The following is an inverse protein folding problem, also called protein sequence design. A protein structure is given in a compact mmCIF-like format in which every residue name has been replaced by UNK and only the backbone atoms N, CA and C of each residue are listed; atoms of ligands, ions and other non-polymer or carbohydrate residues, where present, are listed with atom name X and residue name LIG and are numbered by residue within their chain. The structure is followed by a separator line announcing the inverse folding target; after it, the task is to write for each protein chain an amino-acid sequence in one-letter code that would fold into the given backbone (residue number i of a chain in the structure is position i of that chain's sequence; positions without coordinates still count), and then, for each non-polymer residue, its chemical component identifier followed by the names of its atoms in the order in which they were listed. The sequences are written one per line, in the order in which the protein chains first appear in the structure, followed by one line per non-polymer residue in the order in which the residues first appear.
data_IF_257820199081
#
_entry.id   IF_257820199081
#
_cell.length_a   1.000
_cell.length_b   1.000
_cell.length_c   1.000
_cell.angle_alpha   90.00
_cell.angle_beta   90.00
_cell.angle_gamma   90.00
#
_symmetry.space_group_name_H-M   'P 1'
#
loop_
_entity.id
_entity.type
_entity.pdbx_description
1 polymer ?
#
# COMPACT_ATOMS: atom_id res chain seq x y z
N UNK A 1 9.69 20.72 62.21
CA UNK A 1 9.39 21.41 61.17
C UNK A 1 9.93 20.92 60.15
N UNK A 2 10.84 20.37 59.69
CA UNK A 2 11.70 19.79 59.14
C UNK A 2 11.28 18.46 57.57
N UNK A 3 10.64 18.22 58.59
CA UNK A 3 10.32 16.69 57.81
C UNK A 3 8.50 16.45 56.46
N UNK A 4 8.26 17.63 56.77
CA UNK A 4 7.02 18.20 56.07
C UNK A 4 6.91 18.71 54.63
N UNK A 5 8.14 19.79 54.98
CA UNK A 5 8.66 20.40 53.37
C UNK A 5 9.23 19.64 52.43
N UNK A 6 9.43 18.13 53.27
CA UNK A 6 10.13 17.35 51.81
C UNK A 6 9.11 16.69 51.31
N UNK A 7 8.01 16.17 51.79
CA UNK A 7 6.58 15.54 51.35
C UNK A 7 6.28 16.57 50.43
N UNK A 8 6.11 17.95 50.42
CA UNK A 8 5.12 18.76 49.67
C UNK A 8 5.96 18.27 48.31
N UNK A 9 7.34 18.81 47.84
CA UNK A 9 8.42 18.78 47.35
C UNK A 9 8.02 18.12 46.44
N UNK A 10 8.10 16.46 46.55
CA UNK A 10 7.94 15.75 46.42
C UNK A 10 6.77 15.45 45.33
N UNK A 11 5.52 16.08 46.07
CA UNK A 11 3.97 15.96 45.69
C UNK A 11 3.70 16.75 44.14
N UNK A 12 4.27 18.01 44.66
CA UNK A 12 4.81 18.75 43.38
C UNK A 12 5.25 18.88 42.34
N UNK A 13 6.01 17.90 42.30
CA UNK A 13 7.73 17.53 41.35
C UNK A 13 6.90 16.75 40.26
N UNK A 14 5.47 16.48 40.48
CA UNK A 14 4.61 15.72 39.02
C UNK A 14 4.75 16.88 37.86
N UNK A 15 5.61 17.34 37.86
CA UNK A 15 5.73 18.42 36.66
C UNK A 15 6.17 17.98 34.85
N UNK A 16 4.87 17.08 34.51
CA UNK A 16 5.04 16.84 33.33
C UNK A 16 6.15 16.45 32.20
N UNK A 17 6.78 15.38 32.75
CA UNK A 17 7.61 14.50 31.62
C UNK A 17 6.66 13.93 30.60
N UNK A 18 5.78 14.76 29.84
CA UNK A 18 5.30 13.69 28.58
C UNK A 18 6.29 14.40 27.55
N UNK A 19 7.36 14.38 27.34
CA UNK A 19 8.20 14.94 26.42
C UNK A 19 8.91 14.13 25.39
N UNK A 20 8.49 13.06 24.81
CA UNK A 20 8.34 11.83 23.75
C UNK A 20 7.48 11.47 23.63
N UNK A 21 5.97 11.77 23.18
CA UNK A 21 5.50 11.84 22.49
C UNK A 21 5.48 12.09 20.81
N UNK A 22 6.44 11.10 20.67
CA UNK A 22 6.84 10.62 18.88
C UNK A 22 5.30 10.74 18.54
N UNK A 23 4.92 12.20 17.94
CA UNK A 23 3.49 12.12 17.39
C UNK A 23 3.66 12.02 16.25
N UNK A 24 2.67 10.75 15.52
CA UNK A 24 2.76 10.22 14.47
C UNK A 24 1.35 11.44 14.05
N UNK A 25 1.42 12.20 12.61
CA UNK A 25 0.54 12.96 11.96
C UNK A 25 0.64 11.79 10.59
N UNK A 26 -0.80 11.21 10.27
CA UNK A 26 -0.85 10.56 9.17
C UNK A 26 -1.68 11.81 7.71
N UNK A 27 -0.74 12.11 6.90
CA UNK A 27 -1.01 12.81 5.72
C UNK A 27 -1.46 12.00 4.48
N UNK A 28 -2.86 12.57 4.19
CA UNK A 28 -3.04 11.79 2.93
C UNK A 28 -2.62 13.07 1.83
N UNK A 29 -1.80 12.88 0.80
CA UNK A 29 -1.67 13.82 -0.49
C UNK A 29 -2.42 12.98 -2.01
N UNK A 30 -2.82 13.37 -2.26
CA UNK A 30 -2.62 13.55 -4.07
C UNK A 30 -1.73 14.09 -5.01
N UNK A 31 -1.05 13.03 -5.85
CA UNK A 31 0.01 13.52 -6.67
C UNK A 31 -0.45 13.09 -7.48
N UNK A 32 0.36 13.75 -8.93
CA UNK A 32 0.69 13.38 -10.43
C UNK A 32 2.10 12.50 -10.30
N UNK A 33 1.32 11.23 -11.12
CA UNK A 33 1.98 10.03 -10.95
C UNK A 33 3.69 10.48 -11.79
N UNK A 34 4.92 9.95 -10.92
CA UNK A 34 5.85 10.18 -11.26
C UNK A 34 6.77 9.41 -12.51
N UNK A 35 7.68 9.98 -13.09
CA UNK A 35 8.07 8.88 -14.18
C UNK A 35 8.30 7.35 -14.13
N UNK A 36 9.10 7.71 -13.07
CA UNK A 36 9.36 6.20 -12.45
C UNK A 36 8.05 5.05 -12.54
N UNK A 37 6.95 6.04 -11.42
CA UNK A 37 6.14 4.96 -11.19
C UNK A 37 5.29 4.85 -12.73
N UNK A 38 5.08 5.60 -13.31
CA UNK A 38 4.94 5.92 -14.92
C UNK A 38 5.70 4.63 -15.71
N UNK A 39 6.77 4.65 -16.27
CA UNK A 39 7.90 3.73 -16.49
C UNK A 39 7.40 2.17 -16.02
N UNK A 40 7.47 1.94 -14.92
CA UNK A 40 6.87 0.76 -14.42
C UNK A 40 5.51 0.48 -14.64
N UNK A 41 4.64 0.96 -14.44
CA UNK A 41 3.33 0.23 -14.56
C UNK A 41 3.16 0.53 -16.27
N UNK A 42 3.78 1.35 -17.13
CA UNK A 42 3.59 1.15 -18.35
C UNK A 42 4.47 -0.53 -18.79
N UNK A 43 5.83 -1.18 -17.44
CA UNK A 43 6.26 -2.10 -18.78
C UNK A 43 5.27 -3.04 -17.66
N UNK A 44 4.62 -2.94 -16.52
CA UNK A 44 4.04 -3.88 -16.09
C UNK A 44 2.68 -4.15 -17.27
N UNK A 45 2.35 -2.94 -17.62
CA UNK A 45 0.91 -3.03 -18.57
C UNK A 45 0.63 -3.80 -20.16
N UNK A 46 2.13 -3.98 -20.09
CA UNK A 46 2.31 -4.48 -21.55
C UNK A 46 2.61 -5.90 -21.86
N UNK A 47 2.51 -6.81 -20.38
CA UNK A 47 2.26 -8.35 -19.84
C UNK A 47 0.90 -8.20 -19.77
N UNK A 48 0.23 -7.46 -18.51
CA UNK A 48 -0.78 -7.74 -17.68
C UNK A 48 -1.50 -6.11 -18.01
N UNK A 49 -2.17 -6.39 -19.32
CA UNK A 49 -3.25 -4.97 -19.89
C UNK A 49 -4.69 -4.80 -18.82
N UNK A 50 -4.78 -5.88 -18.11
CA UNK A 50 -5.93 -5.89 -17.50
C UNK A 50 -5.79 -4.94 -16.06
N UNK A 51 -4.62 -4.78 -15.85
CA UNK A 51 -4.22 -3.73 -14.74
C UNK A 51 -4.32 -2.27 -15.11
N UNK A 52 -5.28 -1.20 -15.25
CA UNK A 52 -5.40 -0.17 -15.31
C UNK A 52 -4.73 0.69 -14.89
N UNK A 53 -4.03 1.49 -15.94
CA UNK A 53 -3.14 2.92 -15.80
C UNK A 53 -3.78 4.33 -15.17
N UNK A 54 -3.84 4.89 -13.87
CA UNK A 54 -3.90 6.07 -13.78
C UNK A 54 -2.76 7.06 -13.68
N UNK A 55 -3.59 8.66 -13.86
CA UNK A 55 -2.66 9.46 -13.76
C UNK A 55 -2.14 10.18 -12.46
N UNK A 56 -2.82 9.89 -11.34
CA UNK A 56 -2.99 10.20 -10.22
C UNK A 56 -2.42 8.97 -8.98
N UNK A 57 -1.68 9.43 -8.43
CA UNK A 57 -1.40 8.51 -7.08
C UNK A 57 -2.19 9.42 -6.17
N UNK A 58 -2.39 8.32 -4.60
CA UNK A 58 -2.41 8.76 -3.33
C UNK A 58 -1.06 8.34 -2.27
N UNK A 59 -0.65 9.41 -1.92
CA UNK A 59 0.83 8.90 -1.39
C UNK A 59 0.60 8.83 0.53
N UNK A 60 0.14 7.82 1.18
CA UNK A 60 0.05 7.66 2.64
C UNK A 60 1.12 7.94 3.55
N UNK A 61 1.04 8.93 4.11
CA UNK A 61 2.15 9.57 4.87
C UNK A 61 2.00 9.81 6.31
N UNK A 62 3.07 8.83 7.16
CA UNK A 62 3.62 8.92 7.98
C UNK A 62 4.15 10.35 8.83
N UNK A 63 4.24 11.15 9.44
CA UNK A 63 5.18 12.19 9.38
C UNK A 63 5.47 12.14 11.06
N UNK A 64 6.99 12.41 11.79
CA UNK A 64 6.77 12.38 12.99
C UNK A 64 7.94 13.76 13.58
N UNK A 65 7.42 14.90 12.67
CA UNK A 65 8.13 15.92 12.71
C UNK A 65 9.70 16.05 12.07
N UNK A 66 10.28 14.45 12.42
CA UNK A 66 11.77 14.66 12.21
C UNK A 66 11.81 13.75 10.39
N UNK A 67 10.99 13.19 10.63
CA UNK A 67 10.77 12.37 9.02
C UNK A 67 9.64 11.76 8.30
N UNK A 68 9.89 12.11 7.22
CA UNK A 68 8.14 12.12 6.96
C UNK A 68 8.38 10.19 5.73
N UNK A 69 7.64 9.67 6.07
CA UNK A 69 8.10 7.94 5.31
C UNK A 69 6.43 7.70 4.51
N UNK A 70 6.63 7.82 3.23
CA UNK A 70 5.41 7.04 2.82
C UNK A 70 5.45 6.01 2.94
N UNK A 71 3.81 5.41 3.53
CA UNK A 71 4.02 3.98 3.51
C UNK A 71 3.12 2.82 2.48
N UNK A 72 2.06 3.35 1.65
CA UNK A 72 1.72 3.34 0.67
C UNK A 72 1.78 4.22 -0.26
N UNK A 73 1.87 4.45 -1.46
CA UNK A 73 1.05 4.48 -2.90
C UNK A 73 0.29 4.14 -3.66
N UNK A 74 -1.22 4.55 -3.73
CA UNK A 74 -2.28 4.08 -3.84
C UNK A 74 -2.60 4.38 -5.02
N UNK A 75 -2.55 3.81 -6.38
CA UNK A 75 -3.62 4.75 -7.66
C UNK A 75 -4.48 4.93 -7.55
N UNK A 76 -4.96 6.44 -7.90
CA UNK A 76 -6.26 6.83 -7.73
C UNK A 76 -7.27 6.17 -9.12
N UNK A 77 -8.10 5.96 -9.28
CA UNK A 77 -9.09 5.14 -9.87
C UNK A 77 -11.00 5.68 -10.12
N UNK A 78 -11.06 5.71 -11.10
CA UNK A 78 -12.77 5.62 -10.44
C UNK A 78 -12.71 3.97 -10.93
N UNK A 79 -13.73 3.72 -9.64
CA UNK A 79 -13.92 2.18 -9.42
C UNK A 79 -14.94 1.84 -11.21
N UNK A 80 -13.81 0.48 -11.57
CA UNK A 80 -14.90 -0.13 -12.75
C UNK A 80 -16.13 -0.36 -12.40
N UNK A 81 -16.36 -0.52 -13.68
CA UNK A 81 -18.05 -0.51 -14.22
C UNK A 81 -18.35 -1.95 -13.27
N UNK A 82 -17.64 -2.83 -14.02
CA UNK A 82 -17.86 -4.04 -13.20
C UNK A 82 -17.32 -4.44 -12.41
N UNK A 83 -16.81 -3.96 -11.07
CA UNK A 83 -16.63 -3.66 -10.13
C UNK A 83 -16.75 -3.07 -8.98
N UNK A 84 -16.72 -3.63 -7.67
CA UNK A 84 -17.76 -3.21 -6.18
C UNK A 84 -16.61 -2.34 -5.57
N UNK A 85 -15.26 -2.90 -6.21
CA UNK A 85 -13.75 -2.26 -5.35
C UNK A 85 -12.74 -2.41 -6.50
N UNK A 86 -11.77 -1.67 -6.64
CA UNK A 86 -10.39 -1.69 -7.25
C UNK A 86 -9.35 -0.99 -6.54
N UNK A 87 -8.60 -1.69 -6.49
CA UNK A 87 -7.21 -0.56 -5.66
C UNK A 87 -5.72 -1.30 -6.04
N UNK A 88 -5.31 -0.27 -6.60
CA UNK A 88 -3.63 -0.60 -6.96
C UNK A 88 -2.97 -0.41 -6.01
N UNK A 89 -1.87 -1.31 -5.69
CA UNK A 89 -0.91 0.34 -4.99
C UNK A 89 0.83 -0.04 -5.19
N UNK A 90 1.36 1.15 -5.69
CA UNK A 90 2.75 0.72 -5.42
C UNK A 90 3.88 0.76 -4.40
N UNK A 91 5.01 -0.44 -5.07
CA UNK A 91 5.93 -0.25 -3.48
C UNK A 91 7.06 1.33 -3.93
N UNK A 92 7.36 1.30 -2.41
CA UNK A 92 8.13 2.69 -2.85
C UNK A 92 9.45 2.52 -3.49
N UNK A 93 10.31 1.29 -3.88
CA UNK A 93 10.82 1.23 -5.14
C UNK A 93 10.70 1.18 -6.89
N UNK A 94 8.69 1.69 -7.13
CA UNK A 94 8.76 0.89 -8.02
C UNK A 94 9.39 -0.22 -8.72
N UNK A 95 9.59 -1.29 -8.01
CA UNK A 95 9.96 -2.59 -8.43
C UNK A 95 8.52 -3.52 -8.37
N UNK A 96 7.56 -3.44 -7.38
CA UNK A 96 6.84 -4.56 -7.55
C UNK A 96 5.20 -3.51 -7.30
N UNK A 97 4.21 -4.07 -7.53
CA UNK A 97 3.13 -3.66 -7.49
C UNK A 97 1.58 -4.55 -6.40
N UNK A 98 0.75 -4.47 -5.82
CA UNK A 98 0.20 -4.99 -5.19
C UNK A 98 -1.28 -4.81 -6.41
N UNK A 99 -2.30 -5.36 -5.75
CA UNK A 99 -3.49 -5.19 -6.37
C UNK A 99 -4.27 -6.11 -6.36
N UNK A 100 -5.98 -5.40 -6.37
CA UNK A 100 -6.80 -5.97 -5.38
C UNK A 100 -8.65 -5.49 -6.45
N UNK A 101 -9.34 -6.50 -6.19
CA UNK A 101 -10.50 -5.86 -6.85
C UNK A 101 -11.69 -7.06 -6.58
N UNK A 102 -12.71 -6.31 -6.50
CA UNK A 102 -13.96 -7.63 -6.44
C UNK A 102 -14.85 -7.31 -7.39
N UNK A 103 -15.11 -8.00 -7.93
CA UNK A 103 -16.05 -7.94 -9.18
C UNK A 103 -17.64 -8.07 -8.63
N UNK A 104 -18.80 -7.23 -9.57
CA UNK A 104 -19.96 -7.76 -9.05
C UNK A 104 -20.70 -9.05 -8.94
N UNK A 105 -19.81 -10.00 -9.48
CA UNK A 105 -20.56 -11.20 -9.50
C UNK A 105 -20.22 -12.09 -7.82
N UNK A 106 -19.03 -11.33 -7.07
CA UNK A 106 -18.49 -11.76 -5.57
C UNK A 106 -17.30 -12.63 -5.82
N UNK A 107 -16.60 -12.30 -7.20
CA UNK A 107 -15.33 -12.76 -7.22
C UNK A 107 -14.60 -11.95 -6.82
N UNK A 108 -13.84 -12.46 -5.70
CA UNK A 108 -12.81 -11.96 -5.17
C UNK A 108 -11.31 -12.41 -6.54
N UNK A 109 -10.10 -11.17 -6.68
CA UNK A 109 -8.93 -11.06 -7.10
C UNK A 109 -8.13 -10.30 -6.37
N UNK A 110 -6.76 -11.08 -6.06
CA UNK A 110 -5.69 -10.30 -5.57
C UNK A 110 -4.09 -10.35 -6.21
N UNK A 111 -3.12 -10.00 -5.56
CA UNK A 111 -2.22 -10.22 -6.10
C UNK A 111 -1.01 -9.56 -6.42
N UNK A 112 0.25 -9.89 -6.33
CA UNK A 112 1.30 -8.91 -7.01
C UNK A 112 2.23 -9.19 -8.16
N UNK A 113 2.82 -7.98 -8.74
CA UNK A 113 3.34 -7.92 -9.78
C UNK A 113 4.84 -7.28 -9.41
N UNK A 114 6.07 -8.13 -9.87
CA UNK A 114 7.33 -7.71 -9.54
C UNK A 114 7.58 -7.67 -10.50
N UNK A 115 9.53 -7.24 -11.06
CA UNK A 115 10.53 -7.06 -11.73
C UNK A 115 11.50 -7.84 -10.74
N UNK A 116 11.60 -9.34 -12.05
CA UNK A 116 12.68 -10.51 -11.25
C UNK A 116 13.74 -10.48 -12.40
N UNK A 117 15.07 -10.06 -12.13
CA UNK A 117 15.63 -10.68 -13.10
C UNK A 117 15.65 -10.34 -14.78
N UNK A 118 14.94 -8.59 -15.00
CA UNK A 118 14.69 -8.40 -16.12
C UNK A 118 12.78 -9.03 -16.52
N UNK A 119 12.18 -9.92 -16.34
CA UNK A 119 10.88 -10.63 -15.94
C UNK A 119 9.92 -9.74 -15.18
N UNK A 120 8.73 -9.74 -15.98
CA UNK A 120 7.44 -9.65 -15.04
C UNK A 120 7.18 -10.42 -14.67
N UNK A 121 6.97 -10.84 -13.07
CA UNK A 121 6.07 -11.95 -12.77
C UNK A 121 4.87 -11.40 -11.93
N UNK A 122 3.74 -12.13 -11.71
CA UNK A 122 3.07 -11.90 -11.15
C UNK A 122 2.79 -13.23 -10.72
N UNK A 123 1.89 -13.37 -9.23
CA UNK A 123 1.06 -14.54 -8.47
C UNK A 123 -0.43 -13.44 -8.65
N UNK A 124 -1.47 -14.17 -8.79
CA UNK A 124 -2.88 -14.20 -8.60
C UNK A 124 -3.45 -15.23 -7.87
N UNK A 125 -4.03 -14.96 -7.34
CA UNK A 125 -5.13 -15.25 -6.26
C UNK A 125 -6.48 -14.88 -6.66
N UNK A 126 -7.48 -15.82 -6.65
CA UNK A 126 -8.93 -15.64 -7.15
C UNK A 126 -9.44 -16.50 -6.29
N UNK A 127 -10.20 -16.14 -5.68
CA UNK A 127 -11.85 -16.73 -5.02
C UNK A 127 -12.96 -16.73 -5.27
N UNK A 128 -13.71 -17.65 -5.50
CA UNK A 128 -15.25 -17.33 -5.86
C UNK A 128 -15.95 -18.30 -5.51
N UNK A 129 -16.99 -18.49 -4.08
CA UNK A 129 -17.61 -18.86 -2.93
C UNK A 129 -16.62 -19.83 -2.14
N UNK A 130 -16.50 -21.04 -2.71
CA UNK A 130 -15.54 -21.71 -2.30
C UNK A 130 -14.00 -22.40 -3.25
N UNK A 131 -14.35 -21.97 -4.09
CA UNK A 131 -13.30 -22.61 -5.04
C UNK A 131 -12.13 -21.10 -4.95
N UNK A 132 -11.02 -21.56 -4.72
CA UNK A 132 -9.70 -20.77 -4.61
C UNK A 132 -8.96 -20.97 -6.08
N UNK A 133 -8.20 -20.19 -6.82
CA UNK A 133 -7.44 -20.70 -7.92
C UNK A 133 -6.21 -19.73 -7.44
N UNK A 134 -5.24 -19.68 -7.56
CA UNK A 134 -3.63 -19.34 -7.56
C UNK A 134 -2.89 -19.40 -8.34
N UNK A 135 -2.38 -18.76 -8.90
CA UNK A 135 -2.04 -18.51 -10.72
C UNK A 135 -0.64 -17.79 -10.37
N UNK A 136 0.16 -18.61 -11.07
CA UNK A 136 1.97 -17.89 -11.34
C UNK A 136 1.86 -17.64 -12.98
N UNK A 137 2.30 -16.23 -13.35
CA UNK A 137 2.71 -15.67 -14.49
C UNK A 137 4.06 -15.67 -14.51
N UNK A 138 4.62 -15.67 -15.77
CA UNK A 138 5.82 -14.49 -16.05
C UNK A 138 6.06 -14.04 -17.52
N UNK A 139 6.20 -12.91 -17.27
CA UNK A 139 5.47 -12.26 -18.41
C UNK A 139 5.00 -12.32 -19.69
N UNK A 140 3.93 -12.46 -19.03
CA UNK A 140 2.41 -12.44 -19.51
C UNK A 140 1.95 -14.24 -19.67
N UNK A 141 2.82 -14.86 -19.36
CA UNK A 141 3.02 -16.64 -19.18
C UNK A 141 2.01 -17.30 -17.94
N UNK A 142 1.22 -18.24 -18.53
CA UNK A 142 0.97 -19.24 -17.31
C UNK A 142 2.11 -20.21 -17.38
N UNK A 143 2.57 -20.37 -16.01
CA UNK A 143 3.38 -21.09 -15.71
C UNK A 143 2.68 -22.41 -14.81
N UNK A 144 2.10 -21.64 -13.69
CA UNK A 144 1.71 -22.80 -12.89
C UNK A 144 0.20 -22.28 -12.20
N UNK A 145 -0.91 -23.62 -11.94
CA UNK A 145 -2.03 -23.11 -11.48
C UNK A 145 -2.44 -24.07 -10.17
N UNK A 146 -2.78 -23.82 -8.93
CA UNK A 146 -3.17 -24.20 -8.11
C UNK A 146 -4.57 -24.11 -7.51
N UNK A 147 -5.52 -25.22 -7.33
CA UNK A 147 -6.75 -25.33 -7.49
C UNK A 147 -6.73 -25.62 -5.89
#
# INVERSE_FOLDING_TARGET
MKKITLLLIIMCSSAVYCQDADMKLYIEKTEVVSFDQYDFIKKVNQFYPDILVSRQVTNNIVNNLKVQEILTTDFLYETPKDCDAYKVSISKSNTSLDYFYKLKDGTFVSGDIRLFAGSVVRTLYKLKDKTRVIQYYVDGKLLNEIK
#
